data_IF_419561305386
#
_entry.id   IF_419561305386
#
_cell.length_a   1.000
_cell.length_b   1.000
_cell.length_c   1.000
_cell.angle_alpha   90.00
_cell.angle_beta   90.00
_cell.angle_gamma   90.00
#
_symmetry.space_group_name_H-M   'P 1'
#
loop_
_entity.id
_entity.type
_entity.pdbx_description
1 polymer ?
#
# COMPACT_ATOMS: atom_id res chain seq x y z
N UNK A 1 1.08 -20.34 23.25
CA UNK A 1 1.79 -19.76 22.58
C UNK A 1 1.49 -18.27 22.59
N UNK A 2 2.18 -17.13 23.09
CA UNK A 2 1.92 -15.48 23.22
C UNK A 2 3.17 -14.96 22.67
N UNK A 3 2.78 -13.65 21.44
CA UNK A 3 3.34 -13.03 21.38
C UNK A 3 3.53 -11.64 22.70
N UNK A 4 5.33 -11.42 22.76
CA UNK A 4 5.83 -10.56 23.55
C UNK A 4 5.12 -9.52 23.81
N UNK A 5 5.05 -8.61 24.57
CA UNK A 5 4.20 -7.28 24.63
C UNK A 5 5.10 -6.14 23.83
N UNK A 6 4.20 -5.73 23.38
CA UNK A 6 4.75 -4.52 22.10
C UNK A 6 5.70 -3.67 22.63
N UNK A 7 5.57 -3.41 24.31
CA UNK A 7 6.64 -2.45 24.79
C UNK A 7 8.13 -3.04 24.64
N UNK A 8 7.94 -4.41 25.01
CA UNK A 8 9.28 -5.23 24.96
C UNK A 8 10.11 -5.28 23.63
N UNK A 9 9.06 -5.42 22.65
CA UNK A 9 9.20 -5.80 20.97
C UNK A 9 9.96 -4.10 20.71
N UNK A 10 9.47 -3.24 20.98
CA UNK A 10 9.66 -2.15 20.63
C UNK A 10 11.32 -1.44 21.33
N UNK A 11 11.56 -2.67 21.78
CA UNK A 11 12.19 -2.04 23.06
C UNK A 11 13.73 -2.74 22.15
N UNK A 12 13.56 -4.31 21.82
CA UNK A 12 14.07 -4.56 21.69
C UNK A 12 14.66 -4.16 19.68
N UNK A 13 14.14 -4.22 19.23
CA UNK A 13 13.93 -3.58 17.92
C UNK A 13 14.52 -2.32 17.83
N UNK A 14 15.05 -1.22 19.14
CA UNK A 14 15.45 0.10 18.57
C UNK A 14 17.05 -0.38 19.35
N UNK A 15 17.21 -1.37 20.10
CA UNK A 15 18.78 -1.97 20.63
C UNK A 15 18.94 -2.73 19.10
N UNK A 16 18.94 -3.30 18.39
CA UNK A 16 19.13 -4.60 17.13
C UNK A 16 19.06 -3.05 16.16
N UNK A 17 18.11 -2.30 16.07
CA UNK A 17 18.40 -0.89 15.26
C UNK A 17 20.31 -0.52 15.27
N UNK A 18 20.00 0.18 16.57
CA UNK A 18 21.14 1.19 16.85
C UNK A 18 22.35 0.09 16.95
N UNK A 19 22.40 -1.10 16.86
CA UNK A 19 23.78 -2.26 17.00
C UNK A 19 24.66 -1.50 15.88
N UNK A 20 24.41 -1.40 14.70
CA UNK A 20 24.95 -1.35 13.33
C UNK A 20 23.80 -0.25 12.35
N UNK A 21 23.75 1.02 13.43
CA UNK A 21 22.78 1.93 12.34
C UNK A 21 23.32 2.68 11.39
N UNK A 22 24.44 3.05 10.84
CA UNK A 22 25.13 3.09 9.47
C UNK A 22 24.80 2.44 8.69
N UNK A 23 25.28 1.15 8.49
CA UNK A 23 24.66 -0.02 7.29
C UNK A 23 23.14 -0.23 7.68
N UNK A 24 22.01 -0.17 8.40
CA UNK A 24 21.19 -0.11 8.89
C UNK A 24 20.23 0.98 8.02
N UNK A 25 20.75 1.84 7.68
CA UNK A 25 20.51 3.43 7.54
C UNK A 25 20.81 3.37 5.62
N UNK A 26 21.75 2.80 5.73
CA UNK A 26 22.08 2.74 4.28
C UNK A 26 21.60 1.86 2.94
N UNK A 27 21.05 0.82 4.08
CA UNK A 27 20.10 -0.30 3.20
C UNK A 27 18.97 0.31 3.01
N UNK A 28 18.31 1.27 3.95
CA UNK A 28 16.79 1.66 3.59
C UNK A 28 16.68 2.94 3.02
N UNK A 29 17.34 3.60 2.56
CA UNK A 29 18.44 4.40 2.04
C UNK A 29 18.50 3.71 0.03
N UNK A 30 19.20 2.86 0.44
CA UNK A 30 18.67 2.20 -1.26
C UNK A 30 17.26 1.93 -1.51
N UNK A 31 16.95 1.19 -0.34
CA UNK A 31 15.30 0.66 -0.42
C UNK A 31 14.13 1.73 -0.46
N UNK A 32 15.06 3.05 -0.05
CA UNK A 32 13.75 4.29 -0.27
C UNK A 32 14.05 4.78 -2.02
N UNK A 33 14.93 4.64 -2.36
CA UNK A 33 15.95 5.58 -3.31
C UNK A 33 15.47 4.53 -4.31
N UNK A 34 15.28 2.78 -4.53
CA UNK A 34 14.32 2.84 -5.39
C UNK A 34 13.03 2.44 -5.18
N UNK A 35 12.53 1.97 -4.19
CA UNK A 35 11.13 2.37 -4.44
C UNK A 35 10.50 3.90 -4.48
N UNK A 36 10.84 4.77 -4.38
CA UNK A 36 10.44 6.16 -4.95
C UNK A 36 10.84 6.85 -6.12
N UNK A 37 12.11 6.32 -6.63
CA UNK A 37 13.16 6.64 -7.99
C UNK A 37 12.15 6.20 -8.97
N UNK A 38 12.16 5.16 -9.40
CA UNK A 38 11.65 4.69 -10.37
C UNK A 38 9.54 5.52 -10.54
N UNK A 39 9.20 5.55 -9.54
CA UNK A 39 7.61 6.43 -9.36
C UNK A 39 7.74 7.90 -10.19
N UNK A 40 9.42 8.18 -9.18
CA UNK A 40 9.47 9.98 -9.85
C UNK A 40 9.77 9.89 -11.11
N UNK A 41 10.56 8.76 -12.15
CA UNK A 41 10.96 8.58 -13.11
C UNK A 41 9.89 8.64 -14.55
N UNK A 42 8.21 7.81 -13.85
CA UNK A 42 7.07 7.74 -14.95
C UNK A 42 6.34 9.39 -14.48
N UNK A 43 6.76 10.09 -13.32
CA UNK A 43 6.30 11.31 -13.31
C UNK A 43 6.32 12.59 -14.23
N UNK A 44 8.07 12.15 -14.09
CA UNK A 44 8.75 13.02 -15.33
C UNK A 44 8.26 12.66 -16.42
N UNK A 45 8.47 11.82 -16.80
CA UNK A 45 7.95 11.33 -18.09
C UNK A 45 6.14 11.74 -18.56
N UNK A 46 5.48 11.95 -17.32
CA UNK A 46 3.84 12.68 -17.72
C UNK A 46 4.04 13.59 -17.79
N UNK A 47 5.21 14.73 -17.09
CA UNK A 47 4.96 16.11 -17.11
C UNK A 47 5.92 16.27 -18.31
N UNK A 48 6.35 15.48 -19.17
CA UNK A 48 7.28 15.72 -20.42
C UNK A 48 5.90 15.86 -21.56
N UNK A 49 5.43 14.39 -21.21
CA UNK A 49 4.03 14.01 -22.29
C UNK A 49 2.96 15.45 -22.12
N UNK A 50 2.77 16.03 -21.09
CA UNK A 50 1.65 16.87 -20.85
C UNK A 50 2.72 18.53 -21.55
N UNK A 51 3.64 18.58 -21.95
CA UNK A 51 4.39 19.69 -22.15
C UNK A 51 3.34 20.00 -24.18
N UNK A 52 3.12 21.35 -24.07
CA UNK A 52 2.36 21.91 -25.35
C UNK A 52 2.75 21.40 -26.50
N UNK A 53 4.73 21.68 -26.45
CA UNK A 53 5.43 21.81 -27.15
C UNK A 53 5.61 20.42 -27.97
N UNK A 54 5.00 18.94 -27.13
CA UNK A 54 5.05 18.15 -28.00
C UNK A 54 3.90 17.48 -28.80
N UNK A 55 2.51 18.53 -28.80
CA UNK A 55 1.65 18.66 -29.42
C UNK A 55 1.55 19.31 -31.03
N UNK A 56 2.76 19.86 -31.20
CA UNK A 56 2.78 21.11 -32.41
C UNK A 56 3.70 20.70 -33.08
N UNK A 57 4.32 19.26 -32.94
CA UNK A 57 5.12 18.95 -34.13
C UNK A 57 4.51 17.89 -34.62
N UNK A 58 4.08 18.31 -36.33
CA UNK A 58 3.93 17.38 -37.65
C UNK A 58 3.69 15.54 -36.83
N UNK A 59 3.41 14.67 -37.91
CA UNK A 59 3.86 13.32 -37.78
C UNK A 59 5.20 12.85 -36.89
N UNK A 60 6.17 13.38 -36.74
CA UNK A 60 7.38 13.13 -35.64
C UNK A 60 7.15 13.33 -34.45
N UNK A 61 6.28 14.07 -33.91
CA UNK A 61 5.61 14.41 -32.76
C UNK A 61 4.62 13.84 -32.35
N UNK A 62 4.06 13.12 -33.21
CA UNK A 62 2.94 11.95 -33.04
C UNK A 62 3.77 10.88 -32.64
N UNK A 63 4.87 10.05 -33.16
CA UNK A 63 5.69 8.89 -32.95
C UNK A 63 6.13 9.06 -31.75
N UNK A 64 6.80 10.14 -31.90
CA UNK A 64 7.64 10.51 -30.17
C UNK A 64 7.08 10.32 -28.91
N UNK A 65 5.94 10.87 -29.03
CA UNK A 65 4.62 11.06 -28.07
C UNK A 65 4.08 9.49 -27.45
N UNK A 66 3.93 8.50 -28.35
CA UNK A 66 3.44 7.20 -28.64
C UNK A 66 4.43 6.48 -27.81
N UNK A 67 5.91 6.72 -28.18
CA UNK A 67 7.10 5.96 -27.93
C UNK A 67 7.20 6.42 -26.17
N UNK A 68 7.01 7.66 -25.75
CA UNK A 68 7.03 8.08 -24.36
C UNK A 68 5.77 7.50 -23.68
N UNK A 69 4.59 7.19 -24.07
CA UNK A 69 3.12 6.43 -23.74
C UNK A 69 3.87 5.36 -23.56
N UNK A 70 4.59 4.78 -24.84
CA UNK A 70 4.22 3.19 -24.47
C UNK A 70 5.69 3.14 -22.90
N UNK A 71 6.93 3.77 -23.32
CA UNK A 71 7.55 3.75 -22.20
C UNK A 71 7.45 3.56 -20.55
N UNK A 72 6.22 4.52 -20.42
CA UNK A 72 5.49 5.00 -19.16
C UNK A 72 4.93 4.30 -18.85
N UNK A 73 3.91 3.45 -19.71
CA UNK A 73 2.67 2.05 -19.29
C UNK A 73 4.01 1.10 -19.03
N UNK A 74 4.98 0.71 -19.96
CA UNK A 74 6.04 -0.25 -19.17
C UNK A 74 6.86 -0.28 -18.20
N UNK A 75 7.09 0.94 -17.89
CA UNK A 75 7.89 1.32 -16.72
C UNK A 75 6.68 1.46 -15.25
N UNK A 76 5.69 2.29 -15.51
CA UNK A 76 4.65 2.39 -14.41
C UNK A 76 4.08 0.43 -14.16
N UNK A 77 4.10 -0.05 -14.68
CA UNK A 77 3.63 -1.66 -15.08
C UNK A 77 4.79 -2.40 -14.14
N UNK A 78 6.44 -2.28 -15.16
CA UNK A 78 7.21 -2.90 -13.77
C UNK A 78 7.44 -2.65 -12.80
N UNK A 79 6.73 -1.40 -12.53
CA UNK A 79 7.06 -0.75 -11.15
C UNK A 79 6.25 -1.53 -9.95
N UNK A 80 5.04 -1.17 -10.19
CA UNK A 80 3.91 -2.26 -9.78
C UNK A 80 4.14 -4.42 -9.44
N UNK A 81 5.15 -4.24 -10.47
CA UNK A 81 4.73 -5.68 -10.19
C UNK A 81 6.89 -6.04 -9.49
N UNK A 82 7.98 -5.26 -9.38
CA UNK A 82 8.79 -5.34 -8.93
C UNK A 82 9.00 -4.86 -7.53
N UNK A 83 8.58 -3.51 -7.53
CA UNK A 83 8.24 -2.73 -5.90
C UNK A 83 7.90 -4.23 -4.99
N UNK A 84 6.80 -4.89 -4.88
CA UNK A 84 6.99 -6.45 -4.08
C UNK A 84 8.08 -7.05 -3.43
N UNK A 85 8.84 -7.00 -4.68
CA UNK A 85 10.34 -8.03 -4.42
C UNK A 85 11.25 -7.27 -3.95
N UNK A 86 11.26 -5.92 -4.28
CA UNK A 86 11.91 -5.14 -3.37
C UNK A 86 12.04 -4.79 -1.52
N UNK A 87 10.47 -4.90 -1.30
CA UNK A 87 9.85 -4.98 -0.48
C UNK A 87 10.24 -5.90 0.38
N UNK A 88 10.33 -7.60 0.32
CA UNK A 88 10.58 -8.55 0.26
C UNK A 88 12.22 -8.29 0.74
N UNK A 89 13.05 -7.49 0.50
CA UNK A 89 14.35 -7.47 0.12
C UNK A 89 14.66 -6.72 1.45
N UNK A 90 13.89 -5.96 2.06
CA UNK A 90 13.61 -5.29 3.38
C UNK A 90 13.56 -6.15 4.69
N UNK A 91 11.93 -6.60 3.95
CA UNK A 91 11.97 -7.53 5.32
C UNK A 91 12.99 -8.40 5.76
N UNK A 92 13.58 -9.18 3.93
CA UNK A 92 14.89 -9.64 4.90
C UNK A 92 15.64 -9.57 5.79
N UNK A 93 16.78 -8.22 5.57
CA UNK A 93 17.09 -7.75 6.23
C UNK A 93 16.79 -6.97 7.53
N UNK A 94 15.82 -6.31 8.11
CA UNK A 94 14.67 -6.65 8.97
C UNK A 94 15.24 -7.44 10.10
N UNK A 95 14.87 -8.64 9.21
CA UNK A 95 14.89 -9.81 10.44
C UNK A 95 16.18 -10.23 10.21
N UNK A 96 17.53 -9.90 9.83
CA UNK A 96 18.68 -10.48 10.59
C UNK A 96 19.48 -9.25 10.99
N UNK A 97 19.04 -8.10 11.29
CA UNK A 97 18.77 -6.98 11.85
C UNK A 97 18.34 -6.91 13.38
N UNK A 98 17.29 -7.58 13.30
CA UNK A 98 16.10 -8.64 14.46
C UNK A 98 16.96 -9.63 15.36
N UNK A 99 18.18 -10.46 14.46
CA UNK A 99 18.96 -11.57 15.04
C UNK A 99 20.12 -10.90 15.69
N UNK A 100 20.25 -9.42 15.78
CA UNK A 100 21.82 -9.13 16.03
C UNK A 100 22.79 -9.15 14.83
N UNK A 101 22.49 -9.90 13.76
CA UNK A 101 23.15 -9.95 12.49
C UNK A 101 23.18 -8.74 11.49
N UNK A 102 24.42 -8.67 10.89
CA UNK A 102 24.64 -7.31 9.78
C UNK A 102 24.18 -7.99 8.82
N UNK A 103 22.82 -6.48 8.55
CA UNK A 103 22.56 -7.22 7.31
C UNK A 103 23.25 -5.95 6.15
N UNK A 104 22.96 -7.10 4.98
CA UNK A 104 24.18 -6.60 3.95
C UNK A 104 23.03 -6.13 2.64
N UNK A 105 23.54 -5.05 1.78
CA UNK A 105 22.57 -4.90 1.00
C UNK A 105 22.45 -6.19 -0.50
N UNK A 106 22.86 -7.35 -0.24
CA UNK A 106 22.41 -8.46 -1.02
C UNK A 106 20.99 -8.94 0.01
N UNK A 107 20.83 -8.90 0.84
CA UNK A 107 19.68 -9.19 1.74
C UNK A 107 18.18 -8.39 0.91
N UNK A 108 18.11 -7.17 0.20
CA UNK A 108 17.66 -6.56 -0.59
C UNK A 108 17.23 -7.12 -2.07
N UNK A 109 18.60 -8.25 -2.64
CA UNK A 109 17.80 -9.08 -3.45
C UNK A 109 17.05 -10.19 -3.16
N UNK A 110 17.01 -10.77 -2.10
CA UNK A 110 16.48 -11.56 -1.79
C UNK A 110 14.70 -12.33 -2.24
N UNK A 111 14.02 -11.63 -2.34
CA UNK A 111 12.84 -11.61 -3.18
C UNK A 111 13.12 -11.73 -4.41
N UNK A 112 14.06 -11.32 -5.03
CA UNK A 112 14.35 -11.60 -6.28
C UNK A 112 14.79 -13.04 -6.64
N UNK A 113 15.35 -13.66 -5.61
CA UNK A 113 16.25 -14.77 -5.22
C UNK A 113 14.95 -15.71 -5.59
N UNK A 114 14.34 -15.66 -4.25
CA UNK A 114 13.11 -16.22 -4.61
C UNK A 114 11.79 -16.06 -4.82
N UNK A 115 11.45 -15.17 -6.07
CA UNK A 115 10.52 -14.45 -7.24
C UNK A 115 9.53 -15.51 -7.15
N UNK A 116 9.57 -17.01 -7.50
CA UNK A 116 8.45 -17.68 -7.72
C UNK A 116 7.88 -18.41 -6.65
N UNK A 117 8.41 -18.33 -5.36
CA UNK A 117 7.77 -18.53 -4.32
C UNK A 117 6.98 -17.09 -4.09
N UNK A 118 8.03 -15.60 -3.78
CA UNK A 118 7.29 -14.80 -3.38
C UNK A 118 5.86 -14.76 -4.21
N UNK A 119 6.00 -14.37 -5.49
CA UNK A 119 5.07 -14.46 -6.52
C UNK A 119 3.96 -15.11 -6.47
N UNK A 120 4.06 -16.70 -5.68
CA UNK A 120 3.06 -17.72 -5.49
C UNK A 120 2.51 -17.06 -4.30
N UNK A 121 3.17 -16.63 -3.18
CA UNK A 121 2.32 -16.17 -1.67
C UNK A 121 2.03 -15.09 -2.05
N UNK A 122 1.80 -13.80 -2.95
CA UNK A 122 1.53 -12.79 -3.53
C UNK A 122 0.20 -13.01 -4.04
N UNK A 123 0.02 -13.64 -5.02
CA UNK A 123 -1.26 -14.35 -6.06
C UNK A 123 -2.35 -14.56 -4.62
N UNK A 124 -2.15 -15.58 -4.09
CA UNK A 124 -2.85 -16.30 -3.09
C UNK A 124 -3.15 -15.63 -2.02
N UNK A 125 -2.54 -14.51 -1.50
CA UNK A 125 -2.67 -13.44 -0.30
C UNK A 125 -3.71 -12.31 -1.23
N UNK A 126 -2.94 -11.79 -2.32
CA UNK A 126 -4.00 -11.32 -2.98
C UNK A 126 -5.92 -11.17 -3.77
N UNK A 127 -5.47 -12.62 -3.81
CA UNK A 127 -6.80 -13.57 -4.50
C UNK A 127 -7.70 -13.75 -3.02
N UNK A 128 -7.17 -14.24 -1.98
CA UNK A 128 -8.47 -13.70 -0.49
C UNK A 128 -8.49 -12.98 -0.32
N UNK A 129 -7.73 -11.77 -0.19
CA UNK A 129 -8.40 -10.36 0.16
C UNK A 129 -9.29 -10.00 -0.91
N UNK A 130 -8.88 -10.02 -2.24
CA UNK A 130 -10.17 -9.96 -3.25
C UNK A 130 -11.15 -10.02 -3.26
N UNK A 131 -11.14 -11.51 -2.94
CA UNK A 131 -12.45 -12.45 -2.81
C UNK A 131 -13.15 -11.76 -1.05
N UNK A 132 -12.51 -11.54 -0.20
CA UNK A 132 -12.88 -10.83 0.71
C UNK A 132 -13.92 -9.52 0.82
N UNK A 133 -13.10 -8.44 0.38
CA UNK A 133 -12.89 -7.39 0.09
C UNK A 133 -14.72 -7.15 -0.90
N UNK A 134 -14.34 -8.07 -1.73
CA UNK A 134 -15.72 -8.09 -2.47
C UNK A 134 -17.04 -8.61 -1.84
N UNK A 135 -16.89 -9.51 -1.18
CA UNK A 135 -18.05 -10.15 -0.48
C UNK A 135 -18.39 -9.14 1.08
N UNK A 136 -17.83 -8.48 1.46
CA UNK A 136 -17.87 -7.13 2.09
C UNK A 136 -18.09 -6.00 1.31
N UNK A 137 -17.90 -5.52 0.75
CA UNK A 137 -18.49 -4.74 -0.20
C UNK A 137 -19.85 -4.90 -0.95
N UNK A 138 -20.42 -6.29 -0.97
CA UNK A 138 -21.70 -7.19 -1.73
C UNK A 138 -22.41 -6.51 -0.38
N UNK A 139 -21.78 -7.56 0.79
CA UNK A 139 -22.49 -7.15 2.33
C UNK A 139 -23.04 -5.66 2.56
N UNK A 140 -22.46 -5.14 2.61
CA UNK A 140 -22.13 -2.91 2.96
C UNK A 140 -23.39 -2.28 1.63
N UNK A 141 -23.06 -2.97 0.67
CA UNK A 141 -24.21 -2.35 -0.32
C UNK A 141 -25.69 -3.25 -0.46
N UNK A 142 -25.61 -4.25 0.06
CA UNK A 142 -26.83 -4.64 0.45
C UNK A 142 -27.93 -3.98 1.48
N UNK A 143 -26.79 -3.85 2.36
CA UNK A 143 -27.42 -3.12 3.80
C UNK A 143 -27.61 -1.74 3.38
N UNK A 144 -27.08 -1.32 2.89
CA UNK A 144 -27.24 0.12 1.71
C UNK A 144 -28.69 -0.12 1.63
N UNK A 145 -29.20 -0.66 0.74
CA UNK A 145 -30.39 -0.86 0.12
C UNK A 145 -31.68 -1.60 0.96
N UNK A 146 -31.10 -1.60 2.45
CA UNK A 146 -32.25 -1.64 3.04
C UNK A 146 -32.59 -0.31 3.69
N UNK A 147 -31.52 0.75 3.85
CA UNK A 147 -32.07 1.93 4.35
C UNK A 147 -33.02 2.86 3.59
N UNK A 148 -33.70 3.74 4.11
CA UNK A 148 -34.39 4.58 3.32
C UNK A 148 -33.36 5.71 2.18
N UNK A 149 -32.01 5.52 2.53
CA UNK A 149 -31.43 6.67 1.61
C UNK A 149 -31.11 5.65 0.10
N UNK A 150 -31.82 4.27 0.10
CA UNK A 150 -31.49 4.19 -1.18
C UNK A 150 -32.28 3.85 -1.96
N UNK A 151 -33.56 4.43 -1.54
CA UNK A 151 -34.72 4.94 -2.68
C UNK A 151 -34.29 6.26 -3.38
N UNK A 152 -33.58 7.44 -2.78
CA UNK A 152 -33.05 8.55 -3.91
C UNK A 152 -32.02 8.14 -4.75
N UNK A 153 -30.83 7.52 -3.90
CA UNK A 153 -30.15 6.60 -4.97
C UNK A 153 -30.17 6.42 -6.21
N UNK A 154 -31.33 5.53 -6.00
CA UNK A 154 -31.73 4.76 -7.10
C UNK A 154 -32.77 5.00 -7.67
N UNK A 155 -33.35 6.26 -7.67
CA UNK A 155 -34.55 7.31 -8.30
C UNK A 155 -33.45 7.81 -9.59
N UNK A 156 -32.45 8.59 -8.49
CA UNK A 156 -30.86 9.04 -9.54
C UNK A 156 -30.19 8.67 -10.39
N UNK A 157 -29.87 6.96 -9.59
CA UNK A 157 -29.23 6.19 -10.94
C UNK A 157 -29.94 6.01 -12.19
N UNK A 158 -31.29 5.93 -12.02
CA UNK A 158 -32.17 5.49 -12.51
C UNK A 158 -32.64 6.36 -13.93
N UNK A 159 -32.76 7.59 -13.46
CA UNK A 159 -32.73 8.78 -14.15
C UNK A 159 -31.81 9.08 -14.91
N UNK A 160 -30.56 9.36 -14.56
CA UNK A 160 -29.12 9.11 -15.26
C UNK A 160 -28.67 8.11 -16.70
N UNK A 161 -29.50 6.37 -15.66
CA UNK A 161 -29.17 5.66 -16.95
C UNK A 161 -30.27 5.61 -17.98
N UNK A 162 -31.31 6.46 -18.07
CA UNK A 162 -32.30 6.72 -18.78
C UNK A 162 -32.22 7.94 -19.46
N UNK A 163 -31.25 8.95 -18.96
CA UNK A 163 -30.83 10.29 -19.89
C UNK A 163 -30.14 10.09 -21.27
N UNK A 164 -30.79 10.36 -21.90
CA UNK A 164 -29.71 10.28 -23.19
C UNK A 164 -28.37 11.49 -23.20
N UNK A 165 -28.48 12.41 -22.44
CA UNK A 165 -27.35 13.48 -22.06
C UNK A 165 -26.26 12.50 -21.36
N UNK A 166 -26.49 11.28 -20.41
CA UNK A 166 -25.54 10.55 -20.50
C UNK A 166 -24.94 9.35 -20.86
N UNK A 167 -25.65 9.12 -22.26
CA UNK A 167 -25.44 7.88 -22.65
C UNK A 167 -23.79 8.07 -23.09
N UNK A 168 -22.92 8.67 -23.54
CA UNK A 168 -21.51 8.69 -23.74
C UNK A 168 -20.78 9.27 -22.46
N UNK A 169 -21.20 9.26 -21.36
CA UNK A 169 -20.97 10.01 -20.41
C UNK A 169 -19.68 9.38 -19.50
N UNK A 170 -18.17 9.45 -19.69
CA UNK A 170 -17.41 8.97 -18.86
C UNK A 170 -17.35 8.52 -16.85
N UNK A 171 -16.93 7.86 -16.93
CA UNK A 171 -17.67 7.01 -15.40
C UNK A 171 -17.39 8.57 -14.80
N UNK A 172 -16.30 9.18 -14.66
CA UNK A 172 -15.72 10.66 -13.64
C UNK A 172 -17.32 11.78 -13.59
N UNK A 173 -18.04 11.75 -14.81
CA UNK A 173 -19.08 12.82 -15.61
C UNK A 173 -19.87 11.78 -14.59
N UNK A 174 -20.22 10.38 -15.26
CA UNK A 174 -21.25 9.99 -14.23
C UNK A 174 -21.14 9.80 -12.74
N UNK A 175 -20.30 9.69 -12.51
CA UNK A 175 -20.02 9.70 -10.74
C UNK A 175 -20.24 11.23 -10.12
N UNK A 176 -19.94 12.02 -10.71
CA UNK A 176 -20.27 13.71 -10.50
C UNK A 176 -21.66 13.87 -10.84
N UNK A 177 -22.38 13.49 -11.62
CA UNK A 177 -23.61 13.74 -11.52
C UNK A 177 -24.73 12.80 -10.30
N UNK A 178 -24.15 11.51 -10.27
CA UNK A 178 -24.86 10.76 -9.29
C UNK A 178 -24.26 11.86 -7.77
N UNK A 179 -23.13 12.35 -7.82
CA UNK A 179 -22.74 12.90 -6.52
C UNK A 179 -23.78 14.14 -6.55
N UNK A 180 -23.70 15.00 -7.64
CA UNK A 180 -24.95 16.32 -7.14
C UNK A 180 -26.02 15.94 -7.38
N UNK A 181 -26.74 14.77 -8.13
CA UNK A 181 -27.92 14.86 -7.98
C UNK A 181 -28.70 13.86 -6.44
N UNK A 182 -28.00 12.99 -6.32
CA UNK A 182 -28.74 12.09 -4.78
C UNK A 182 -28.02 12.65 -3.37
N UNK A 183 -27.30 13.65 -3.78
CA UNK A 183 -26.83 14.15 -2.37
C UNK A 183 -25.35 13.82 -1.43
N UNK A 184 -24.76 14.59 -0.97
CA UNK A 184 -23.03 14.20 -0.31
C UNK A 184 -23.67 12.82 0.65
N UNK A 185 -24.99 12.91 1.53
CA UNK A 185 -24.79 12.03 2.81
C UNK A 185 -25.45 10.20 2.06
N UNK A 186 -26.04 10.33 0.99
CA UNK A 186 -26.86 9.25 0.38
C UNK A 186 -25.42 8.47 0.06
N UNK A 187 -24.61 8.92 -0.64
CA UNK A 187 -23.28 8.39 -1.74
C UNK A 187 -22.09 7.96 -0.32
N UNK A 188 -21.87 9.14 0.67
CA UNK A 188 -21.50 9.37 1.95
C UNK A 188 -21.43 8.13 2.89
N UNK A 189 -22.68 7.18 2.73
CA UNK A 189 -23.18 6.37 4.00
C UNK A 189 -22.85 4.97 2.75
N UNK A 190 -23.61 4.68 1.45
CA UNK A 190 -23.06 3.91 0.46
C UNK A 190 -21.76 3.30 0.83
N UNK A 191 -20.98 4.33 0.62
CA UNK A 191 -18.81 3.87 0.67
C UNK A 191 -18.78 3.74 2.01
N UNK A 192 -19.15 3.98 3.54
CA UNK A 192 -18.96 3.97 4.63
C UNK A 192 -19.14 2.86 4.60
N UNK A 193 -20.56 2.59 4.40
CA UNK A 193 -21.12 0.52 4.67
C UNK A 193 -20.38 -0.32 3.81
N UNK A 194 -19.93 0.23 2.68
CA UNK A 194 -19.25 -0.76 1.99
C UNK A 194 -17.64 -1.34 2.04
N UNK A 195 -17.10 -0.13 2.84
CA UNK A 195 -16.14 0.43 3.44
C UNK A 195 -16.08 -0.04 4.99
N UNK A 196 -16.83 -0.30 5.21
CA UNK A 196 -16.62 -1.21 6.98
C UNK A 196 -17.10 -2.70 6.68
N UNK A 197 -18.21 -3.18 5.38
CA UNK A 197 -18.26 -4.42 5.40
C UNK A 197 -16.90 -4.88 4.40
N UNK A 198 -16.05 -4.25 4.08
CA UNK A 198 -14.57 -4.60 3.44
C UNK A 198 -13.74 -5.12 4.65
N UNK A 199 -13.83 -3.91 5.57
CA UNK A 199 -12.83 -4.22 6.65
C UNK A 199 -13.04 -5.28 7.33
N UNK A 200 -14.30 -5.50 7.77
CA UNK A 200 -14.66 -6.53 8.58
C UNK A 200 -13.84 -7.68 8.62
N UNK A 201 -13.96 -7.80 7.06
CA UNK A 201 -13.66 -9.23 6.56
C UNK A 201 -12.32 -9.41 5.85
N UNK A 202 -11.50 -8.24 5.63
CA UNK A 202 -10.33 -8.30 5.46
C UNK A 202 -9.51 -8.02 6.24
N UNK A 203 -9.47 -7.54 7.22
CA UNK A 203 -8.74 -6.86 8.51
C UNK A 203 -8.18 -8.28 9.80
N UNK A 204 -9.67 -9.07 9.69
CA UNK A 204 -8.86 -10.50 10.31
C UNK A 204 -7.61 -10.98 9.52
N UNK A 205 -8.03 -10.94 8.44
CA UNK A 205 -7.22 -11.97 6.92
C UNK A 205 -5.89 -11.31 6.97
N UNK A 206 -5.87 -10.12 6.87
CA UNK A 206 -4.89 -9.07 7.12
C UNK A 206 -3.98 -9.96 8.69
N UNK A 207 -4.35 -9.72 9.56
CA UNK A 207 -3.30 -10.32 10.86
C UNK A 207 -3.13 -11.71 10.66
N UNK A 208 -3.87 -12.13 10.04
CA UNK A 208 -3.77 -13.71 9.78
C UNK A 208 -2.57 -13.99 9.20
N UNK A 209 -2.27 -13.36 8.06
CA UNK A 209 -1.08 -13.45 6.93
C UNK A 209 -0.24 -12.58 7.52
N UNK A 210 -0.47 -11.67 8.34
CA UNK A 210 0.88 -10.82 8.45
C UNK A 210 2.29 -10.82 8.44
N UNK A 211 2.52 -12.78 9.20
CA UNK A 211 3.92 -12.98 9.29
C UNK A 211 4.44 -13.91 8.16
N UNK A 212 3.33 -13.95 6.86
CA UNK A 212 3.53 -14.99 5.78
C UNK A 212 4.80 -14.79 5.25
N UNK A 213 5.14 -13.58 4.93
CA UNK A 213 6.78 -13.03 4.36
C UNK A 213 8.01 -13.45 4.92
N UNK A 214 7.78 -12.70 6.12
CA UNK A 214 8.78 -13.31 7.51
C UNK A 214 9.10 -14.70 7.41
N UNK A 215 7.95 -15.82 7.21
CA UNK A 215 8.08 -17.49 7.07
C UNK A 215 8.25 -17.80 5.88
N UNK A 216 8.14 -16.82 4.92
CA UNK A 216 8.75 -17.15 3.58
C UNK A 216 10.37 -17.24 3.46
N UNK A 217 10.51 -16.19 3.98
CA UNK A 217 12.09 -15.64 3.88
C UNK A 217 13.29 -16.85 4.58
N UNK A 218 12.48 -16.87 5.94
CA UNK A 218 13.08 -17.62 7.09
C UNK A 218 13.00 -19.12 6.76
N UNK A 219 12.13 -19.70 5.61
CA UNK A 219 12.27 -20.98 5.41
C UNK A 219 13.47 -21.72 4.75
N UNK A 220 13.78 -22.51 4.16
CA UNK A 220 15.22 -23.33 3.56
C UNK A 220 14.43 -23.70 2.42
N UNK A 221 13.68 -24.46 2.58
CA UNK A 221 12.33 -24.36 1.18
C UNK A 221 11.04 -23.47 1.16
N UNK A 222 11.06 -22.51 0.94
CA UNK A 222 9.73 -21.81 0.45
C UNK A 222 8.90 -22.12 -0.14
N UNK A 223 7.67 -22.33 0.62
CA UNK A 223 6.23 -23.28 -0.20
C UNK A 223 5.25 -22.17 0.33
N UNK A 224 4.71 -20.93 -0.71
CA UNK A 224 3.49 -19.91 -0.47
C UNK A 224 2.87 -20.05 0.44
N UNK A 225 1.95 -21.86 0.23
CA UNK A 225 0.80 -21.82 0.80
C UNK A 225 1.07 -22.47 2.14
N UNK A 226 2.55 -22.98 1.98
CA UNK A 226 3.61 -23.53 3.55
C UNK A 226 2.93 -22.30 4.63
N UNK A 227 3.63 -20.96 4.01
CA UNK A 227 4.40 -19.79 4.35
C UNK A 227 2.64 -19.31 5.46
N UNK A 228 1.76 -19.35 4.13
CA UNK A 228 0.19 -18.60 4.50
C UNK A 228 -0.31 -19.51 5.46
N UNK A 229 -0.26 -21.11 5.57
CA UNK A 229 -0.55 -21.86 7.07
C UNK A 229 -0.17 -21.74 7.80
N UNK A 230 1.66 -21.58 7.85
CA UNK A 230 2.04 -21.33 8.97
C UNK A 230 2.07 -19.86 9.85
N UNK A 231 2.30 -18.79 9.07
CA UNK A 231 1.28 -17.78 9.36
C UNK A 231 0.21 -17.83 9.84
N UNK A 232 -0.96 -18.56 9.45
CA UNK A 232 -2.32 -18.07 10.62
C UNK A 232 -1.97 -19.16 11.55
N UNK A 233 -1.20 -19.99 11.83
CA UNK A 233 -1.28 -20.83 13.13
C UNK A 233 -0.57 -19.96 13.95
N UNK A 234 0.74 -19.01 13.80
CA UNK A 234 1.25 -18.61 14.66
C UNK A 234 0.37 -17.34 14.59
N UNK A 235 -0.34 -16.75 14.33
CA UNK A 235 -1.21 -15.60 14.24
C UNK A 235 -2.74 -16.29 15.35
N UNK A 236 -3.45 -17.35 15.18
CA UNK A 236 -4.00 -17.96 16.36
C UNK A 236 -3.75 -17.18 17.56
N UNK A 237 -4.63 -16.39 18.11
CA UNK A 237 -4.54 -15.75 19.66
C UNK A 237 -3.61 -14.70 19.83
N UNK A 238 -2.93 -14.19 18.99
CA UNK A 238 -1.72 -13.41 18.79
C UNK A 238 -1.99 -11.68 18.06
N UNK A 239 -3.20 -12.16 17.22
CA UNK A 239 -3.64 -10.72 16.49
C UNK A 239 -4.31 -9.86 17.61
N UNK A 240 -4.18 -9.75 18.31
CA UNK A 240 -4.99 -8.42 19.28
C UNK A 240 -3.48 -7.82 19.62
N UNK A 241 -2.72 -8.75 20.44
CA UNK A 241 -1.15 -8.13 20.49
C UNK A 241 -0.26 -7.19 19.29
N UNK A 242 -0.51 -8.03 17.98
CA UNK A 242 -0.04 -7.62 17.04
C UNK A 242 -0.60 -5.95 16.25
N UNK A 243 -2.19 -6.15 16.64
CA UNK A 243 -3.11 -5.11 16.54
C UNK A 243 -2.38 -4.21 17.93
N UNK A 244 -2.37 -4.14 19.03
CA UNK A 244 -1.49 -3.43 20.14
C UNK A 244 -0.17 -2.50 19.74
N UNK A 245 0.43 -3.61 19.03
CA UNK A 245 1.83 -2.98 18.30
C UNK A 245 1.97 -2.08 17.03
N UNK A 246 0.70 -1.97 16.19
CA UNK A 246 0.52 -1.41 14.94
C UNK A 246 -0.42 0.09 15.94
N UNK A 247 -0.91 -0.28 17.09
CA UNK A 247 -1.51 1.36 17.85
C UNK A 247 -0.49 1.87 18.59
N UNK A 248 0.80 1.41 18.60
CA UNK A 248 1.85 2.07 19.47
C UNK A 248 2.39 2.76 18.50
N UNK A 249 2.79 1.93 17.01
CA UNK A 249 3.42 2.40 15.43
C UNK A 249 2.25 3.67 14.90
N UNK A 250 0.90 3.84 15.22
CA UNK A 250 0.02 4.70 14.96
C UNK A 250 0.34 6.19 14.31
N UNK A 251 1.41 6.79 14.97
CA UNK A 251 2.24 7.86 14.96
C UNK A 251 2.56 7.73 13.32
N UNK A 252 3.63 7.14 12.91
CA UNK A 252 4.19 6.28 11.64
C UNK A 252 3.48 5.89 10.41
N UNK A 253 1.96 5.51 10.43
CA UNK A 253 1.26 5.99 9.91
C UNK A 253 0.66 7.12 9.74
N UNK A 254 -0.03 8.00 10.84
CA UNK A 254 -0.24 9.03 10.61
C UNK A 254 0.66 10.06 9.79
N UNK A 255 2.00 9.82 10.10
CA UNK A 255 3.05 10.32 9.36
C UNK A 255 2.74 10.07 7.81
N UNK A 256 2.30 8.82 7.69
CA UNK A 256 2.36 8.20 5.89
C UNK A 256 1.20 9.16 5.60
N UNK A 257 0.28 8.79 6.03
CA UNK A 257 -0.60 10.23 5.43
C UNK A 257 -0.62 11.53 5.06
N UNK A 258 0.33 12.18 5.33
CA UNK A 258 0.79 13.61 5.12
C UNK A 258 1.30 13.42 3.93
N UNK A 259 2.18 12.89 3.16
CA UNK A 259 2.71 12.70 1.37
C UNK A 259 1.32 12.07 1.06
N UNK A 260 0.67 11.29 1.20
CA UNK A 260 -0.93 11.03 0.62
C UNK A 260 -1.77 11.73 0.64
N UNK A 261 -2.20 12.78 1.81
CA UNK A 261 -2.93 14.18 1.61
C UNK A 261 -2.32 15.06 0.23
N UNK A 262 -0.96 15.39 0.47
CA UNK A 262 -0.10 16.17 0.07
C UNK A 262 -0.27 15.70 -1.76
N UNK A 263 -0.56 14.67 -2.29
CA UNK A 263 -0.60 13.98 -3.46
C UNK A 263 -1.69 14.52 -4.05
N UNK A 264 -2.66 15.21 -3.50
CA UNK A 264 -4.36 15.76 -3.48
C UNK A 264 -4.13 17.12 -3.14
N UNK A 265 -3.31 17.68 -3.04
CA UNK A 265 -3.24 19.40 -2.87
C UNK A 265 -3.68 20.20 -3.94
N UNK A 266 -3.68 19.50 -4.92
CA UNK A 266 -4.05 20.20 -6.43
C UNK A 266 -5.66 20.18 -6.53
N UNK A 267 -6.23 19.55 -5.96
CA UNK A 267 -8.08 19.13 -5.46
C UNK A 267 -8.38 19.78 -4.12
N UNK A 268 -7.67 19.61 -3.08
CA UNK A 268 -7.88 19.65 -2.02
C UNK A 268 -7.71 21.19 -1.92
N UNK A 269 -6.97 21.99 -2.11
CA UNK A 269 -6.62 23.31 -1.40
C UNK A 269 -7.30 24.66 -2.87
N UNK A 270 -7.85 24.23 -3.83
CA UNK A 270 -9.03 24.87 -4.16
C UNK A 270 -10.29 24.79 -3.73
N UNK A 271 -10.81 23.18 -3.31
CA UNK A 271 -11.76 22.96 -2.79
C UNK A 271 -12.00 24.03 -1.42
N UNK A 272 -10.70 24.17 -0.54
CA UNK A 272 -10.82 25.00 0.56
C UNK A 272 -10.51 26.72 0.64
N UNK A 273 -10.90 26.81 -0.95
CA UNK A 273 -10.92 28.25 -1.48
C UNK A 273 -9.44 28.71 -1.50
N UNK A 274 -8.32 28.00 -1.20
CA UNK A 274 -7.06 28.77 -1.61
C UNK A 274 -6.70 28.76 -2.79
N UNK A 275 -6.08 29.52 -3.85
CA UNK A 275 -6.17 29.61 -4.82
C UNK A 275 -4.86 29.69 -4.90
N UNK A 276 -4.20 29.19 -6.08
CA UNK A 276 -2.65 28.86 -5.72
C UNK A 276 -1.99 29.67 -7.31
N UNK A 277 -1.21 30.13 -7.75
CA UNK A 277 -0.62 30.71 -8.72
C UNK A 277 -0.23 30.09 -9.65
N UNK A 278 0.01 28.79 -9.81
CA UNK A 278 0.08 27.67 -10.47
C UNK A 278 -0.76 27.02 -11.22
N UNK A 279 -0.74 26.95 -12.79
CA UNK A 279 -1.33 26.33 -13.66
C UNK A 279 -1.77 24.43 -13.00
N UNK A 280 -3.02 23.92 -13.34
CA UNK A 280 -3.14 22.59 -13.18
C UNK A 280 -2.62 21.55 -12.90
N UNK A 281 -1.66 21.57 -14.16
CA UNK A 281 -0.15 20.20 -14.41
C UNK A 281 1.02 20.70 -13.75
N UNK A 282 1.22 22.48 -13.40
CA UNK A 282 2.20 22.74 -12.61
C UNK A 282 2.02 22.24 -11.26
N UNK A 283 1.00 22.30 -10.56
CA UNK A 283 0.97 22.18 -9.08
C UNK A 283 0.67 20.89 -9.10
N UNK A 284 0.31 19.78 -9.85
CA UNK A 284 0.12 18.41 -9.61
C UNK A 284 1.53 17.70 -9.69
N UNK A 285 1.92 18.63 -10.61
CA UNK A 285 3.95 18.10 -10.42
C UNK A 285 4.59 18.13 -8.90
N UNK A 286 4.27 19.48 -8.62
CA UNK A 286 4.83 20.66 -7.21
C UNK A 286 4.97 19.49 -6.51
N UNK A 287 3.10 19.68 -6.19
CA UNK A 287 2.73 18.49 -4.79
C UNK A 287 3.22 17.36 -5.25
N UNK A 288 3.48 16.58 -6.22
CA UNK A 288 3.91 15.37 -6.40
C UNK A 288 4.93 15.29 -6.10
N UNK A 289 6.17 16.10 -6.06
CA UNK A 289 7.26 16.29 -6.23
C UNK A 289 7.69 16.09 -4.02
N UNK A 290 7.02 17.10 -4.10
CA UNK A 290 6.91 17.54 -2.42
C UNK A 290 6.43 16.22 -1.33
N UNK A 291 5.64 15.49 -1.97
CA UNK A 291 4.67 14.10 -1.50
C UNK A 291 5.77 13.11 -1.13
N UNK A 292 6.75 13.20 -2.71
CA UNK A 292 7.63 11.69 -2.98
C UNK A 292 8.77 12.34 -1.69
N UNK A 293 9.21 13.43 -1.80
CA UNK A 293 9.85 14.02 -0.63
C UNK A 293 9.99 13.51 0.61
N UNK A 294 8.60 14.07 1.28
CA UNK A 294 8.39 14.00 2.38
C UNK A 294 8.10 12.02 2.84
N UNK A 295 7.61 11.53 1.60
CA UNK A 295 7.59 10.24 2.05
C UNK A 295 9.27 9.79 1.76
N UNK A 296 10.36 9.87 1.17
CA UNK A 296 11.92 9.45 1.22
C UNK A 296 11.71 9.59 2.71
N UNK A 297 11.74 10.87 3.31
CA UNK A 297 12.35 10.89 4.65
C UNK A 297 12.15 10.31 5.35
N UNK A 298 10.14 9.99 5.53
CA UNK A 298 9.85 9.12 6.48
C UNK A 298 10.21 7.86 5.91
N UNK A 299 10.37 7.59 5.05
CA UNK A 299 11.05 5.72 4.92
C UNK A 299 12.25 6.15 5.35
N UNK A 300 13.02 6.34 4.96
CA UNK A 300 14.80 6.89 5.33
C UNK A 300 14.84 7.05 7.11
N UNK A 301 13.86 7.46 7.79
CA UNK A 301 14.15 7.88 8.99
C UNK A 301 13.19 6.91 9.65
N UNK A 302 12.34 6.42 9.51
CA UNK A 302 11.59 5.54 9.99
C UNK A 302 10.90 3.75 9.62
N UNK A 303 11.23 3.82 8.58
CA UNK A 303 10.88 2.48 8.02
C UNK A 303 11.29 1.60 7.98
N UNK A 304 12.71 1.90 8.78
CA UNK A 304 13.69 0.42 8.91
C UNK A 304 13.13 -0.03 10.52
N UNK A 305 13.06 1.24 11.20
CA UNK A 305 12.79 0.72 12.60
C UNK A 305 11.38 0.09 13.14
N UNK A 306 10.13 0.36 11.90
CA UNK A 306 9.32 -0.26 12.23
C UNK A 306 9.31 -1.83 11.37
N UNK A 307 9.71 -1.75 10.33
CA UNK A 307 10.21 -3.23 9.81
C UNK A 307 10.78 -4.29 10.90
N UNK A 308 11.89 -3.42 11.38
CA UNK A 308 12.75 -4.77 12.66
C UNK A 308 11.79 -4.53 13.70
N UNK A 309 10.64 -4.00 13.79
CA UNK A 309 9.57 -4.35 14.88
C UNK A 309 9.05 -5.39 14.90
N UNK A 310 8.73 -5.87 13.65
CA UNK A 310 7.46 -6.58 13.23
C UNK A 310 8.56 -8.48 12.88
N UNK A 311 10.08 -7.72 12.27
CA UNK A 311 10.69 -8.88 12.71
C UNK A 311 10.92 -9.50 13.83
N UNK A 312 11.40 -8.32 14.54
CA UNK A 312 11.52 -8.95 16.19
C UNK A 312 10.05 -9.51 16.75
N UNK A 313 8.77 -8.83 16.39
CA UNK A 313 7.42 -9.89 16.94
C UNK A 313 7.48 -11.29 15.98
N UNK A 314 8.09 -11.46 14.62
CA UNK A 314 7.93 -12.86 13.93
C UNK A 314 8.72 -13.20 14.96
N UNK A 315 10.45 -13.39 15.33
CA UNK A 315 11.21 -14.38 16.09
C UNK A 315 10.68 -13.97 17.36
N UNK A 316 10.09 -13.32 18.54
CA UNK A 316 9.04 -13.93 19.53
C UNK A 316 8.02 -14.80 19.37
N UNK A 317 7.20 -15.09 18.33
CA UNK A 317 6.75 -16.13 17.81
C UNK A 317 7.40 -17.69 17.17
N UNK A 318 8.08 -17.29 17.00
CA UNK A 318 8.98 -18.35 16.45
C UNK A 318 9.85 -18.98 17.41
N UNK A 319 10.06 -18.61 18.63
CA UNK A 319 11.09 -18.73 19.74
C UNK A 319 9.97 -19.85 20.59
N UNK A 320 8.64 -19.95 21.05
CA UNK A 320 7.29 -19.99 21.40
C UNK A 320 7.12 -21.26 20.82
N UNK A 321 7.25 -21.41 19.49
CA UNK A 321 6.91 -22.45 18.62
C UNK A 321 8.06 -23.83 19.08
N UNK A 322 9.53 -23.67 18.96
CA UNK A 322 10.66 -24.23 19.43
C UNK A 322 10.40 -24.70 20.77
N UNK A 323 9.88 -24.28 22.12
CA UNK A 323 10.09 -24.55 22.99
C UNK A 323 8.53 -25.23 23.63
N UNK A 324 7.94 -25.81 22.27
CA UNK A 324 6.96 -26.79 22.63
C UNK A 324 7.11 -27.56 22.13
N UNK A 325 7.99 -28.23 20.86
CA UNK A 325 8.14 -29.52 20.97
C UNK A 325 8.48 -30.19 21.67
N UNK A 326 8.25 -31.58 21.95
CA UNK A 326 8.15 -33.25 22.76
C UNK A 326 9.62 -33.60 21.80
N UNK A 327 10.58 -33.18 22.66
CA UNK A 327 11.87 -34.13 22.82
C UNK A 327 11.22 -36.25 22.03
#
# INVERSE_FOLDING_TARGET
MFLASPATILAQAKTAWKTNAAENRHIVLLHAAAALGLPLVVMAINLLLNQPLLGTGGLSGIGFRSILETVQTVLSSATQILLPFWQLGLFCSALWISRGEEATTDHLFEGFRRWGAALRLMLLRTLQYSIRIFVGIFIGSTIFMITPFSENFLKVTAAIANDPAYANATAEELMAAIVNLAGFWDIALCYILCILGAAVLAVPLFYRYRMSDYVLLDSPRPGALLALQKSAQMMRGNAKRLFALDLKLWWYYLLLLLPALLSYGDLLLPALGIRLPLSGDWALAVFSLLSSAIQFAIYYLFRGQVETAYACAYESLKTTEGGNAPL
#
